data_IF_931378384288
#
_entry.id   IF_931378384288
#
_cell.length_a   1.000
_cell.length_b   1.000
_cell.length_c   1.000
_cell.angle_alpha   90.00
_cell.angle_beta   90.00
_cell.angle_gamma   90.00
#
_symmetry.space_group_name_H-M   'P 1'
#
loop_
_entity.id
_entity.type
_entity.pdbx_description
1 polymer ?
#
# COMPACT_ATOMS: atom_id res chain seq x y z
N UNK A 1 16.60 -1.54 -28.07
CA UNK A 1 15.38 -2.01 -27.02
C UNK A 1 14.83 -0.70 -26.20
N UNK A 2 15.97 0.05 -24.84
CA UNK A 2 15.57 0.95 -24.47
C UNK A 2 14.91 2.02 -24.98
N UNK A 3 15.04 2.68 -25.97
CA UNK A 3 14.20 3.53 -27.09
C UNK A 3 12.85 3.15 -27.59
N UNK A 4 12.43 2.03 -27.22
CA UNK A 4 10.40 1.38 -27.24
C UNK A 4 10.83 0.69 -26.18
N UNK A 5 11.49 -0.11 -25.34
CA UNK A 5 10.55 -0.02 -24.00
C UNK A 5 10.58 1.07 -23.17
N UNK A 6 11.15 2.22 -23.06
CA UNK A 6 11.01 3.25 -21.99
C UNK A 6 9.62 4.33 -22.63
N UNK A 7 9.59 4.07 -23.59
CA UNK A 7 8.03 4.97 -24.08
C UNK A 7 7.00 3.98 -23.64
N UNK A 8 7.24 2.94 -23.89
CA UNK A 8 6.35 1.59 -23.34
C UNK A 8 6.20 1.93 -22.18
N UNK A 9 7.09 1.81 -21.07
CA UNK A 9 6.63 1.32 -19.75
C UNK A 9 6.26 2.56 -19.02
N UNK A 10 6.74 3.82 -19.82
CA UNK A 10 6.61 5.44 -19.11
C UNK A 10 4.94 5.44 -19.47
N UNK A 11 4.42 5.32 -20.65
CA UNK A 11 3.30 4.94 -21.12
C UNK A 11 1.75 3.99 -20.36
N UNK A 12 2.35 3.29 -20.01
CA UNK A 12 1.71 2.26 -19.22
C UNK A 12 1.66 2.80 -18.06
N UNK A 13 2.64 2.72 -17.25
CA UNK A 13 2.68 3.37 -15.84
C UNK A 13 1.88 4.74 -15.63
N UNK A 14 1.89 5.78 -16.55
CA UNK A 14 1.03 7.18 -16.83
C UNK A 14 -0.13 6.51 -16.72
N UNK A 15 -0.67 5.90 -17.19
CA UNK A 15 -1.79 5.11 -17.90
C UNK A 15 -2.98 4.28 -16.65
N UNK A 16 -1.75 3.64 -16.36
CA UNK A 16 -2.27 3.32 -14.49
C UNK A 16 -2.26 4.02 -13.52
N UNK A 17 -1.48 5.24 -13.52
CA UNK A 17 -1.54 6.33 -12.58
C UNK A 17 -2.88 7.11 -12.67
N UNK A 18 -3.18 7.29 -13.86
CA UNK A 18 -4.02 8.25 -13.88
C UNK A 18 -5.79 7.29 -13.89
N UNK A 19 -5.61 6.02 -14.62
CA UNK A 19 -6.59 4.92 -13.70
C UNK A 19 -7.03 4.46 -12.71
N UNK A 20 -5.76 4.68 -11.74
CA UNK A 20 -6.37 4.76 -10.42
C UNK A 20 -6.56 5.73 -9.63
N UNK A 21 -5.96 6.83 -9.99
CA UNK A 21 -6.46 8.27 -9.34
C UNK A 21 -7.52 8.66 -8.58
N UNK A 22 -8.60 8.12 -9.06
CA UNK A 22 -10.60 8.10 -8.38
C UNK A 22 -10.21 7.88 -7.16
N UNK A 23 -9.39 6.70 -6.56
CA UNK A 23 -9.33 6.08 -5.61
C UNK A 23 -8.64 6.90 -4.41
N UNK A 24 -8.71 8.09 -4.52
CA UNK A 24 -7.48 8.97 -3.78
C UNK A 24 -8.26 10.40 -3.60
N UNK A 25 -8.42 10.55 -2.27
CA UNK A 25 -8.57 11.76 -2.28
C UNK A 25 -8.14 13.61 -3.09
N UNK A 26 -7.18 13.22 -3.15
CA UNK A 26 -6.45 13.93 -4.27
C UNK A 26 -7.37 14.43 -5.72
N UNK A 27 -7.88 13.75 -6.25
CA UNK A 27 -8.96 13.33 -7.16
C UNK A 27 -9.69 14.67 -7.28
N UNK A 28 -10.75 14.59 -5.83
CA UNK A 28 -11.38 15.28 -5.78
C UNK A 28 -11.29 16.32 -5.05
N UNK A 29 -10.12 16.25 -4.59
CA UNK A 29 -10.03 17.61 -3.84
C UNK A 29 -9.00 18.57 -3.97
N UNK A 30 -7.86 18.59 -4.89
CA UNK A 30 -6.73 18.57 -5.27
C UNK A 30 -6.65 19.61 -6.49
N UNK A 31 -6.18 20.61 -6.89
CA UNK A 31 -6.06 21.47 -7.80
C UNK A 31 -5.62 20.86 -9.41
N UNK A 32 -5.57 21.23 -10.23
CA UNK A 32 -5.63 20.06 -11.39
C UNK A 32 -4.21 20.03 -11.53
N UNK A 33 -3.08 21.41 -11.26
CA UNK A 33 -1.53 21.60 -11.12
C UNK A 33 -1.11 20.23 -10.39
N UNK A 34 -1.65 20.07 -9.10
CA UNK A 34 -1.40 18.95 -8.11
C UNK A 34 -1.57 17.59 -8.70
N UNK A 35 -2.80 17.59 -9.14
CA UNK A 35 -2.56 16.21 -9.74
C UNK A 35 -1.87 16.08 -10.86
N UNK A 36 -1.98 16.75 -11.82
CA UNK A 36 -0.80 16.55 -13.15
C UNK A 36 0.82 16.54 -12.23
N UNK A 37 0.82 17.38 -11.37
CA UNK A 37 2.62 16.89 -10.85
C UNK A 37 2.70 15.38 -9.90
N UNK A 38 1.36 15.22 -9.18
CA UNK A 38 1.69 14.04 -8.83
C UNK A 38 1.79 12.91 -9.91
N UNK A 39 1.06 12.27 -11.20
CA UNK A 39 1.36 11.12 -11.95
C UNK A 39 2.42 11.54 -12.75
N UNK A 40 2.88 13.02 -13.07
CA UNK A 40 4.64 13.00 -13.23
C UNK A 40 5.59 12.50 -12.45
N UNK A 41 5.46 12.72 -11.00
CA UNK A 41 6.77 12.45 -9.72
C UNK A 41 5.96 10.86 -10.08
N UNK A 42 4.92 10.26 -9.79
CA UNK A 42 5.08 8.98 -9.50
C UNK A 42 4.97 7.90 -10.97
N UNK A 43 4.91 8.44 -12.11
CA UNK A 43 5.36 7.44 -13.27
C UNK A 43 6.91 7.85 -13.75
N UNK A 44 7.40 8.91 -13.04
CA UNK A 44 8.85 9.10 -13.21
C UNK A 44 9.60 7.91 -12.12
N UNK A 45 8.89 7.92 -10.78
CA UNK A 45 9.98 7.05 -10.15
C UNK A 45 8.86 5.47 -10.25
N UNK A 46 8.35 5.23 -10.87
CA UNK A 46 7.95 3.90 -11.68
C UNK A 46 9.02 3.41 -12.76
N UNK A 47 9.16 4.21 -13.35
CA UNK A 47 10.16 4.31 -14.81
C UNK A 47 11.47 4.09 -14.24
N UNK A 48 11.71 4.80 -13.01
CA UNK A 48 13.16 4.41 -12.34
C UNK A 48 13.15 2.94 -12.03
N UNK A 49 12.48 2.35 -11.38
CA UNK A 49 12.25 1.27 -10.89
C UNK A 49 12.32 0.18 -11.71
N UNK A 50 11.53 0.36 -12.55
CA UNK A 50 11.39 -0.32 -13.20
C UNK A 50 12.74 -1.03 -14.19
N UNK A 51 13.28 -0.15 -14.75
CA UNK A 51 14.57 0.08 -15.41
C UNK A 51 15.88 -0.44 -14.52
N UNK A 52 15.73 0.27 -12.80
CA UNK A 52 16.37 -0.44 -11.80
C UNK A 52 15.93 -2.05 -11.70
N UNK A 53 15.15 -2.65 -11.61
CA UNK A 53 14.99 -4.13 -11.79
C UNK A 53 15.16 -4.84 -12.80
N UNK A 54 14.93 -4.19 -14.12
CA UNK A 54 15.81 -4.91 -15.43
C UNK A 54 16.85 -4.82 -15.21
N UNK A 55 18.04 -3.84 -15.22
CA UNK A 55 19.12 -3.55 -14.82
C UNK A 55 19.45 -4.92 -13.93
N UNK A 56 19.72 -4.66 -12.96
CA UNK A 56 19.60 -5.83 -11.83
C UNK A 56 19.25 -6.92 -12.38
N UNK A 57 17.93 -7.62 -13.10
CA UNK A 57 17.76 -8.84 -13.29
C UNK A 57 18.89 -9.17 -14.54
N UNK A 58 19.44 -8.21 -15.21
CA UNK A 58 20.45 -9.21 -16.34
C UNK A 58 21.57 -8.48 -16.22
N UNK A 59 21.76 -8.15 -14.71
CA UNK A 59 23.46 -8.10 -14.07
C UNK A 59 23.46 -9.72 -13.81
N UNK A 60 22.22 -10.62 -12.92
CA UNK A 60 22.08 -11.63 -12.19
C UNK A 60 21.92 -12.31 -13.28
N UNK A 61 21.17 -12.13 -14.52
CA UNK A 61 21.27 -13.51 -15.34
C UNK A 61 22.26 -13.47 -16.13
N UNK A 62 23.26 -12.54 -16.17
CA UNK A 62 24.64 -12.09 -17.00
C UNK A 62 24.22 -12.14 -18.12
N UNK A 63 22.85 -11.86 -18.76
CA UNK A 63 22.39 -11.75 -19.98
C UNK A 63 23.39 -10.96 -21.18
N UNK A 64 23.72 -11.86 -21.80
CA UNK A 64 24.07 -11.00 -23.37
C UNK A 64 23.63 -10.20 -24.09
N UNK A 65 23.96 -10.74 -25.33
CA UNK A 65 23.11 -9.73 -26.66
C UNK A 65 21.66 -10.01 -26.14
N UNK A 66 21.23 -9.00 -27.02
CA UNK A 66 19.38 -9.12 -26.91
C UNK A 66 18.53 -10.66 -27.40
N UNK A 67 19.69 -10.83 -28.50
CA UNK A 67 19.00 -11.96 -29.13
C UNK A 67 19.19 -13.41 -28.23
N UNK A 68 20.04 -13.16 -27.23
CA UNK A 68 20.10 -14.40 -26.12
C UNK A 68 19.72 -14.74 -25.21
N UNK A 69 18.54 -14.02 -25.17
CA UNK A 69 17.70 -13.12 -23.65
C UNK A 69 16.71 -14.44 -23.72
N UNK A 70 16.82 -15.02 -22.59
CA UNK A 70 15.52 -15.83 -21.76
C UNK A 70 14.44 -15.14 -21.18
N UNK A 71 13.84 -14.51 -21.78
CA UNK A 71 12.79 -13.65 -21.55
C UNK A 71 12.20 -13.98 -20.14
N UNK A 72 11.63 -15.18 -20.49
CA UNK A 72 10.85 -15.28 -19.19
C UNK A 72 11.94 -15.61 -18.17
N UNK A 73 12.65 -15.64 -17.70
CA UNK A 73 14.01 -15.56 -16.64
C UNK A 73 14.29 -14.26 -16.82
N UNK A 74 14.70 -13.24 -17.22
CA UNK A 74 14.83 -12.03 -17.17
C UNK A 74 13.59 -11.43 -16.33
N UNK A 75 12.08 -11.62 -17.49
CA UNK A 75 11.16 -10.74 -16.80
C UNK A 75 10.76 -11.14 -14.94
N UNK A 76 10.95 -12.25 -15.00
CA UNK A 76 10.38 -13.07 -13.76
C UNK A 76 10.87 -12.42 -12.45
N UNK A 77 12.55 -12.43 -12.83
CA UNK A 77 13.45 -11.70 -11.55
C UNK A 77 13.75 -10.66 -11.86
N UNK A 78 12.96 -9.40 -12.85
CA UNK A 78 12.55 -8.30 -12.79
C UNK A 78 11.47 -8.25 -11.88
N UNK A 79 10.44 -8.76 -12.13
CA UNK A 79 9.45 -8.96 -11.52
C UNK A 79 9.49 -8.86 -9.90
N UNK A 80 10.10 -9.95 -9.53
CA UNK A 80 10.55 -10.01 -7.94
C UNK A 80 11.25 -9.21 -7.31
N UNK A 81 12.25 -8.10 -8.43
CA UNK A 81 12.78 -6.87 -7.55
C UNK A 81 11.78 -5.33 -8.07
N UNK A 82 10.80 -5.48 -8.68
CA UNK A 82 9.95 -4.75 -8.60
C UNK A 82 9.08 -4.46 -7.49
N UNK A 83 8.14 -5.96 -7.14
CA UNK A 83 7.33 -6.24 -6.54
C UNK A 83 8.03 -6.37 -4.88
N UNK A 84 9.37 -6.53 -4.72
CA UNK A 84 9.81 -6.82 -3.42
C UNK A 84 10.14 -5.16 -3.05
N UNK A 85 10.37 -4.23 -4.26
CA UNK A 85 10.96 -2.70 -3.84
C UNK A 85 9.57 -1.94 -3.84
N UNK A 86 8.21 -2.20 -4.73
CA UNK A 86 7.13 -2.05 -4.07
C UNK A 86 6.77 -2.48 -2.52
N UNK A 87 6.48 -3.72 -1.87
CA UNK A 87 6.31 -4.09 -0.49
C UNK A 87 7.68 -3.30 0.19
N UNK A 88 8.66 -3.18 -0.02
CA UNK A 88 9.79 -2.41 1.00
C UNK A 88 9.23 -0.82 1.27
N UNK A 89 8.85 -0.05 0.10
CA UNK A 89 9.12 1.09 -0.57
C UNK A 89 7.39 1.59 0.64
N UNK A 90 6.38 0.53 0.23
CA UNK A 90 4.99 0.71 1.27
C UNK A 90 5.61 0.72 2.57
N UNK A 91 5.82 -0.47 3.17
CA UNK A 91 6.19 -0.70 4.54
C UNK A 91 7.28 0.73 5.05
N UNK A 92 7.62 1.01 4.14
CA UNK A 92 9.13 1.70 4.85
C UNK A 92 8.54 3.33 5.09
N UNK A 93 7.59 3.72 4.04
CA UNK A 93 6.62 4.65 4.01
C UNK A 93 5.52 4.94 5.07
N UNK A 94 4.45 3.83 5.04
CA UNK A 94 3.34 3.70 5.68
C UNK A 94 4.02 3.58 7.50
N UNK A 95 4.46 2.51 7.61
CA UNK A 95 5.18 2.02 9.14
C UNK A 95 6.16 2.85 9.47
N UNK A 96 7.40 3.19 8.99
CA UNK A 96 8.45 3.47 9.68
C UNK A 96 8.54 4.83 9.34
N UNK A 97 8.28 5.07 8.53
CA UNK A 97 8.35 6.94 8.20
C UNK A 97 6.75 7.52 8.48
N UNK A 98 5.74 7.23 8.97
CA UNK A 98 4.68 7.13 9.15
C UNK A 98 4.35 8.61 8.16
N UNK A 99 4.76 8.99 7.14
CA UNK A 99 4.53 10.19 5.90
C UNK A 99 3.13 10.12 5.44
N UNK A 100 2.61 9.20 5.17
CA UNK A 100 0.92 9.12 4.50
C UNK A 100 0.41 7.56 5.15
N UNK A 101 -0.99 7.22 4.47
CA UNK A 101 -1.68 6.30 5.31
C UNK A 101 -3.01 6.31 4.19
N UNK A 102 -3.63 5.41 3.90
CA UNK A 102 -4.32 4.84 3.10
C UNK A 102 -5.88 5.17 2.61
N UNK A 103 -6.59 5.77 1.72
CA UNK A 103 -7.93 6.22 1.99
C UNK A 103 -8.72 4.98 1.96
N UNK A 104 -10.36 5.57 2.40
CA UNK A 104 -11.12 4.70 2.62
C UNK A 104 -11.66 3.75 1.50
N UNK A 105 -10.98 3.95 0.63
CA UNK A 105 -11.71 2.92 -1.16
C UNK A 105 -10.62 2.46 -1.07
N UNK A 106 -9.19 2.25 -0.75
CA UNK A 106 -8.43 1.40 -0.47
C UNK A 106 -8.93 -0.37 -0.07
N UNK A 107 -8.94 -1.17 -1.07
CA UNK A 107 -9.54 -2.62 -0.82
C UNK A 107 -8.91 -3.04 0.47
N UNK A 108 -9.34 -2.90 1.64
CA UNK A 108 -9.21 -3.89 2.91
C UNK A 108 -10.39 -5.14 3.07
N UNK A 109 -10.07 -5.88 3.58
CA UNK A 109 -10.75 -6.94 3.82
C UNK A 109 -11.66 -6.39 4.60
N UNK A 110 -13.36 -7.38 4.90
CA UNK A 110 -14.77 -7.30 5.77
C UNK A 110 -13.77 -6.42 7.18
N UNK A 111 -13.18 -7.54 7.69
CA UNK A 111 -12.57 -7.27 9.26
C UNK A 111 -11.57 -5.88 9.29
N UNK A 112 -10.86 -5.42 8.03
CA UNK A 112 -10.18 -3.94 8.32
C UNK A 112 -11.17 -2.91 8.19
N UNK A 113 -11.82 -3.28 7.36
CA UNK A 113 -12.91 -1.96 7.23
C UNK A 113 -14.09 -1.83 8.67
N UNK A 114 -14.11 -2.88 8.96
CA UNK A 114 -14.88 -3.09 10.56
C UNK A 114 -14.28 -2.19 11.60
N UNK A 115 -12.55 -2.70 11.55
CA UNK A 115 -11.68 -1.94 12.36
C UNK A 115 -11.76 -0.85 12.30
N UNK A 116 -11.39 -0.10 10.84
CA UNK A 116 -11.38 1.34 10.55
C UNK A 116 -12.58 1.93 10.83
N UNK A 117 -13.90 1.65 9.96
CA UNK A 117 -14.92 2.49 11.01
C UNK A 117 -15.76 2.33 12.14
N UNK A 118 -14.90 1.66 13.15
CA UNK A 118 -15.04 1.29 14.63
C UNK A 118 -14.03 2.27 15.60
N UNK A 119 -12.48 1.76 14.97
CA UNK A 119 -11.30 2.39 15.66
C UNK A 119 -11.02 4.13 15.23
N UNK A 120 -11.68 4.82 14.35
CA UNK A 120 -11.14 5.78 13.74
C UNK A 120 -12.30 7.16 14.18
N UNK A 121 -13.17 6.54 15.05
CA UNK A 121 -13.99 7.19 15.22
C UNK A 121 -13.67 8.46 15.56
N UNK A 122 -13.02 8.66 16.50
CA UNK A 122 -12.45 9.27 17.61
C UNK A 122 -10.83 10.12 17.90
N UNK A 123 -9.66 9.34 17.02
CA UNK A 123 -8.42 9.40 16.66
C UNK A 123 -8.10 8.90 15.41
N UNK A 124 -6.58 8.93 15.07
CA UNK A 124 -5.97 8.09 14.25
C UNK A 124 -5.64 6.62 14.84
N UNK A 125 -6.05 5.43 14.05
CA UNK A 125 -5.96 3.93 13.99
C UNK A 125 -4.57 3.63 14.61
N UNK A 126 -5.28 3.06 15.62
CA UNK A 126 -4.13 2.17 16.35
C UNK A 126 -2.89 1.31 15.58
N UNK A 127 -1.78 1.20 15.47
CA UNK A 127 -1.39 0.10 15.15
C UNK A 127 -1.08 -1.12 15.77
N UNK A 128 -1.79 -2.42 14.35
CA UNK A 128 -1.91 -3.23 14.99
C UNK A 128 -0.58 -3.95 15.73
N UNK A 129 0.54 -3.51 15.60
CA UNK A 129 1.76 -3.91 15.93
C UNK A 129 1.90 -3.64 17.18
N UNK A 130 1.13 -2.70 17.64
CA UNK A 130 1.93 -2.22 19.61
C UNK A 130 1.44 -3.24 20.07
N UNK A 131 0.98 -4.26 20.36
CA UNK A 131 0.54 -5.05 20.99
C UNK A 131 0.72 -6.85 20.75
N UNK A 132 0.82 -7.72 21.20
CA UNK A 132 0.70 -8.82 21.02
C UNK A 132 -0.42 -9.18 20.66
N UNK A 133 -0.88 -10.79 20.00
CA UNK A 133 -2.56 -11.08 19.59
C UNK A 133 -3.31 -11.33 20.70
N UNK A 134 -2.37 -11.71 21.96
CA UNK A 134 -3.23 -12.35 23.35
C UNK A 134 -3.83 -11.10 24.00
N UNK A 135 -2.98 -9.95 23.84
CA UNK A 135 -3.36 -8.49 24.82
C UNK A 135 -4.05 -7.89 23.67
N UNK A 136 -4.74 -7.79 22.82
CA UNK A 136 -5.59 -6.96 22.06
C UNK A 136 -6.72 -7.14 22.62
N UNK A 137 -7.80 -8.71 22.51
CA UNK A 137 -8.52 -8.65 23.34
C UNK A 137 -9.05 -7.77 24.61
N UNK A 138 -7.80 -7.54 25.22
CA UNK A 138 -8.21 -6.57 26.37
C UNK A 138 -8.15 -5.08 26.32
N UNK A 139 -6.85 -4.88 25.21
CA UNK A 139 -7.14 -3.37 24.84
C UNK A 139 -8.28 -3.00 24.07
N UNK A 140 -8.93 -3.53 23.25
CA UNK A 140 -10.10 -3.45 22.59
C UNK A 140 -11.09 -3.16 23.80
N UNK A 141 -10.96 -4.12 24.81
CA UNK A 141 -11.94 -4.18 26.12
C UNK A 141 -12.01 -2.43 26.67
N UNK A 142 -11.13 -2.38 26.99
CA UNK A 142 -10.75 -0.82 27.53
C UNK A 142 -11.07 0.17 26.60
N UNK A 143 -10.85 0.41 25.58
CA UNK A 143 -10.96 1.20 24.33
C UNK A 143 -12.86 1.22 23.97
N UNK A 144 -13.31 0.31 24.53
CA UNK A 144 -14.69 -0.07 24.48
C UNK A 144 -15.39 0.69 25.62
N UNK A 145 -14.86 0.67 26.62
CA UNK A 145 -14.98 1.15 28.22
C UNK A 145 -14.99 2.74 27.75
N UNK A 146 -13.52 3.10 27.31
CA UNK A 146 -13.80 4.53 27.44
C UNK A 146 -14.80 5.01 26.01
N UNK A 147 -15.16 4.48 24.89
CA UNK A 147 -16.37 4.74 24.28
C UNK A 147 -17.68 5.12 24.98
N UNK A 148 -17.84 4.16 25.44
CA UNK A 148 -19.39 4.00 26.67
C UNK A 148 -18.97 5.53 27.68
N UNK A 149 -18.29 5.81 28.06
CA UNK A 149 -18.05 6.94 29.06
C UNK A 149 -17.85 8.31 27.84
N UNK A 150 -17.09 8.00 26.95
CA UNK A 150 -17.87 8.89 26.25
C UNK A 150 -18.92 9.56 25.15
N UNK A 151 -19.78 8.42 25.25
CA UNK A 151 -21.17 8.14 25.06
C UNK A 151 -21.15 8.13 23.38
N UNK A 152 -20.12 6.99 22.68
CA UNK A 152 -20.00 6.65 21.70
C UNK A 152 -20.77 5.88 21.54
N UNK A 153 -21.37 5.80 20.25
CA UNK A 153 -22.25 4.13 19.83
C UNK A 153 -20.72 3.28 19.97
N UNK A 154 -21.79 2.24 20.70
CA UNK A 154 -20.60 0.92 21.12
C UNK A 154 -20.99 -0.22 19.51
N UNK A 155 -19.77 -0.61 18.99
CA UNK A 155 -20.35 -1.85 18.56
C UNK A 155 -21.06 -2.88 19.05
N UNK A 156 -21.51 -3.80 18.01
CA UNK A 156 -22.45 -5.11 18.63
C UNK A 156 -21.11 -5.85 18.49
N UNK A 157 -20.97 -7.48 19.56
CA UNK A 157 -20.28 -7.96 19.72
C UNK A 157 -19.52 -8.82 18.45
N UNK A 158 -20.32 -9.12 17.25
CA UNK A 158 -19.55 -9.50 16.45
C UNK A 158 -19.10 -8.34 15.65
N UNK A 159 -18.89 -7.29 15.35
CA UNK A 159 -18.27 -6.15 14.92
C UNK A 159 -17.06 -6.20 16.06
N UNK A 160 -16.87 -6.60 17.38
CA UNK A 160 -15.75 -6.06 18.24
C UNK A 160 -14.92 -7.74 17.95
N UNK A 161 -15.55 -8.91 17.65
CA UNK A 161 -14.47 -10.05 17.45
C UNK A 161 -14.34 -10.31 16.09
N UNK A 162 -14.97 -9.07 15.45
CA UNK A 162 -14.19 -8.96 13.66
C UNK A 162 -13.38 -8.03 13.85
N UNK A 163 -13.05 -7.14 14.72
CA UNK A 163 -11.98 -6.00 15.10
C UNK A 163 -11.15 -6.98 15.46
N UNK A 164 -11.44 -7.30 16.99
CA UNK A 164 -9.96 -8.42 17.85
C UNK A 164 -9.56 -9.39 16.48
N UNK A 165 -9.97 -10.12 15.87
CA UNK A 165 -9.60 -11.04 15.17
C UNK A 165 -8.32 -10.51 13.75
N UNK A 166 -8.67 -9.15 13.45
CA UNK A 166 -8.14 -8.59 12.40
C UNK A 166 -6.65 -8.00 13.44
N UNK A 167 -6.78 -7.42 14.31
CA UNK A 167 -6.19 -6.89 15.46
C UNK A 167 -4.75 -8.14 15.47
N UNK A 168 -5.16 -9.52 16.60
CA UNK A 168 -4.92 -10.34 16.58
C UNK A 168 -4.06 -11.17 15.15
N UNK A 169 -4.52 -10.76 14.18
CA UNK A 169 -3.94 -11.57 12.64
C UNK A 169 -2.68 -10.83 12.30
N UNK A 170 -2.72 -9.45 12.59
CA UNK A 170 -1.81 -8.41 12.27
C UNK A 170 -1.21 -7.90 13.16
N UNK A 171 -0.56 -8.60 14.51
CA UNK A 171 -0.01 -8.49 15.67
C UNK A 171 1.55 -8.75 14.98
N UNK A 172 2.48 -8.42 16.23
CA UNK A 172 3.57 -9.05 16.33
C UNK A 172 4.21 -10.08 16.90
#
# INVERSE_FOLDING_TARGET
MFARYLPALAVLNALWEVAQLPLYTLWWEAPPLSIAYTVLHCTLGDVLIGVGALLAALIVTRAGTLCDWHWIQVGTITATFGLSYTAFSEWFNTTVRAVWTYSEWMPVTPAGKSFDATCSQCHALPDPGQHTANEWSGVVGCMTQNMKAMGKPLPDQATLETVIEFLQTHAK
#
